data_IF_349089640949
#
_entry.id   IF_349089640949
#
_cell.length_a   1.000
_cell.length_b   1.000
_cell.length_c   1.000
_cell.angle_alpha   90.00
_cell.angle_beta   90.00
_cell.angle_gamma   90.00
#
_symmetry.space_group_name_H-M   'P 1'
#
loop_
_entity.id
_entity.type
_entity.pdbx_description
1 polymer ?
#
# COMPACT_ATOMS: atom_id res chain seq x y z
N UNK A 1 -75.04 47.69 -44.52
CA UNK A 1 -75.65 47.39 -44.29
C UNK A 1 -75.70 46.50 -43.30
N UNK A 2 -76.13 45.89 -42.04
CA UNK A 2 -76.34 44.63 -41.19
C UNK A 2 -75.35 43.52 -41.63
N UNK A 3 -74.73 42.31 -40.20
CA UNK A 3 -75.38 43.20 -38.68
C UNK A 3 -74.21 42.23 -38.70
N UNK A 4 -73.83 42.22 -36.92
CA UNK A 4 -74.07 41.83 -35.90
C UNK A 4 -73.69 40.15 -35.88
N UNK A 5 -72.22 39.70 -35.18
CA UNK A 5 -72.26 40.21 -33.55
C UNK A 5 -71.68 38.15 -32.96
N UNK A 6 -70.42 38.72 -32.01
CA UNK A 6 -70.13 37.60 -30.73
C UNK A 6 -70.19 36.53 -31.36
N UNK A 7 -69.18 36.14 -30.66
CA UNK A 7 -68.88 34.90 -29.27
C UNK A 7 -67.82 34.37 -29.32
N UNK A 8 -67.18 34.29 -28.28
CA UNK A 8 -65.85 33.39 -27.79
C UNK A 8 -66.28 31.79 -27.54
N UNK A 9 -65.31 30.67 -28.07
CA UNK A 9 -64.87 29.56 -26.58
C UNK A 9 -64.53 28.97 -27.64
N UNK A 10 -62.82 27.91 -27.39
CA UNK A 10 -62.52 26.82 -27.59
C UNK A 10 -63.24 25.77 -26.87
N UNK A 11 -62.69 24.44 -27.89
CA UNK A 11 -62.90 23.31 -27.11
C UNK A 11 -61.70 22.38 -28.00
N UNK A 12 -61.47 21.38 -27.07
CA UNK A 12 -60.15 20.51 -27.51
C UNK A 12 -61.05 18.85 -28.52
N UNK A 13 -60.07 18.30 -28.96
CA UNK A 13 -59.77 16.88 -28.95
C UNK A 13 -58.80 16.60 -29.81
N UNK A 14 -57.93 15.69 -29.45
CA UNK A 14 -56.55 14.57 -29.53
C UNK A 14 -57.56 13.54 -30.08
N UNK A 15 -56.99 12.72 -30.92
CA UNK A 15 -56.47 10.90 -30.98
C UNK A 15 -56.55 10.81 -32.76
N UNK A 16 -55.75 10.74 -33.71
CA UNK A 16 -54.85 10.50 -33.50
C UNK A 16 -54.32 9.05 -34.09
N UNK A 17 -55.14 8.08 -34.64
CA UNK A 17 -54.67 6.47 -35.29
C UNK A 17 -53.38 6.21 -35.38
N UNK A 18 -52.66 5.91 -34.59
CA UNK A 18 -51.68 4.57 -34.56
C UNK A 18 -51.86 3.33 -34.65
N UNK A 19 -52.25 2.72 -35.18
CA UNK A 19 -52.00 1.65 -35.84
C UNK A 19 -51.66 1.49 -37.54
N UNK A 20 -50.05 1.15 -37.98
CA UNK A 20 -49.51 0.45 -37.98
C UNK A 20 -48.23 0.26 -37.70
N UNK A 21 -47.05 0.45 -37.40
CA UNK A 21 -45.82 0.24 -36.87
C UNK A 21 -45.48 -0.47 -35.52
N UNK A 22 -46.05 -1.38 -35.28
CA UNK A 22 -45.32 -2.58 -33.89
C UNK A 22 -45.27 -3.64 -34.43
N UNK A 23 -44.27 -4.35 -34.99
CA UNK A 23 -43.14 -5.45 -35.08
C UNK A 23 -42.17 -6.21 -35.38
N UNK A 24 -41.54 -5.29 -35.58
CA UNK A 24 -39.96 -5.29 -35.65
C UNK A 24 -38.92 -4.50 -34.54
N UNK A 25 -39.24 -3.90 -33.73
CA UNK A 25 -38.64 -3.90 -32.35
C UNK A 25 -39.00 -3.90 -31.34
N UNK A 26 -38.25 -5.26 -30.69
CA UNK A 26 -38.26 -5.89 -29.80
C UNK A 26 -37.31 -6.86 -29.35
N UNK A 27 -36.17 -6.90 -30.43
CA UNK A 27 -35.01 -7.40 -29.74
C UNK A 27 -33.46 -6.65 -30.10
N UNK A 28 -33.64 -5.46 -30.29
CA UNK A 28 -32.45 -4.55 -30.49
C UNK A 28 -31.99 -3.74 -29.34
N UNK A 29 -33.57 -3.38 -28.68
CA UNK A 29 -33.14 -2.36 -27.43
C UNK A 29 -32.79 -2.97 -26.16
N UNK A 30 -32.15 -3.99 -26.05
CA UNK A 30 -32.22 -5.21 -24.87
C UNK A 30 -30.75 -4.88 -24.65
N UNK A 31 -29.93 -4.99 -25.69
CA UNK A 31 -28.51 -4.79 -24.98
C UNK A 31 -27.66 -3.63 -25.21
N UNK A 32 -28.38 -2.47 -25.29
CA UNK A 32 -27.73 -1.23 -24.99
C UNK A 32 -28.13 -0.63 -23.53
N UNK A 33 -29.10 -1.12 -22.64
CA UNK A 33 -29.60 -0.46 -21.35
C UNK A 33 -28.67 -1.43 -20.55
N UNK A 34 -28.41 -2.28 -20.40
CA UNK A 34 -27.66 -3.13 -19.52
C UNK A 34 -26.66 -2.90 -19.36
N UNK A 35 -25.73 -2.39 -20.33
CA UNK A 35 -24.39 -1.82 -20.17
C UNK A 35 -24.12 -0.73 -19.85
N UNK A 36 -24.81 0.22 -19.44
CA UNK A 36 -24.87 1.93 -18.82
C UNK A 36 -25.35 1.75 -17.77
N UNK A 37 -25.96 0.48 -17.06
CA UNK A 37 -26.53 0.42 -15.54
C UNK A 37 -25.21 -0.84 -15.13
N UNK A 38 -24.87 -1.47 -15.59
CA UNK A 38 -23.42 -2.60 -15.26
C UNK A 38 -22.50 -1.74 -15.12
N UNK A 39 -22.01 -0.54 -15.99
CA UNK A 39 -20.99 0.10 -16.06
C UNK A 39 -21.41 1.28 -14.39
N UNK A 40 -22.45 1.32 -14.15
CA UNK A 40 -22.57 2.37 -13.12
C UNK A 40 -22.50 1.69 -11.80
N UNK A 41 -22.91 0.44 -11.76
CA UNK A 41 -22.42 -0.91 -10.70
C UNK A 41 -21.21 -1.14 -10.38
N UNK A 42 -19.97 -1.42 -11.61
CA UNK A 42 -19.16 -1.78 -11.50
C UNK A 42 -18.25 -0.48 -11.02
N UNK A 43 -18.62 0.97 -11.29
CA UNK A 43 -17.99 2.10 -10.57
C UNK A 43 -18.27 1.78 -9.05
N UNK A 44 -19.53 1.66 -9.01
CA UNK A 44 -19.74 1.87 -7.43
C UNK A 44 -19.28 0.75 -6.52
N UNK A 45 -19.07 -0.77 -7.15
CA UNK A 45 -18.24 -1.49 -6.36
C UNK A 45 -16.99 -1.48 -6.33
N UNK A 46 -16.06 -0.84 -7.38
CA UNK A 46 -14.85 -0.43 -7.75
C UNK A 46 -14.23 0.63 -6.09
N UNK A 47 -15.34 1.72 -6.52
CA UNK A 47 -15.36 2.14 -5.38
C UNK A 47 -15.63 2.37 -3.93
N UNK A 48 -16.17 1.25 -3.59
CA UNK A 48 -16.46 0.58 -2.70
C UNK A 48 -14.99 0.03 -2.29
N UNK A 49 -14.61 -1.02 -2.94
CA UNK A 49 -13.59 -2.19 -3.24
C UNK A 49 -11.99 -1.03 -3.23
N UNK A 50 -12.21 0.38 -3.63
CA UNK A 50 -10.80 0.87 -3.64
C UNK A 50 -11.21 1.87 -2.19
N UNK A 51 -12.46 2.15 -1.77
CA UNK A 51 -12.54 2.45 -0.23
C UNK A 51 -12.09 1.93 0.90
N UNK A 52 -12.93 0.21 0.62
CA UNK A 52 -12.25 -0.66 1.48
C UNK A 52 -11.12 -1.64 1.63
N UNK A 53 -10.14 -1.16 0.46
CA UNK A 53 -9.06 -0.89 0.31
C UNK A 53 -8.28 0.17 0.96
N UNK A 54 -8.60 1.32 0.98
CA UNK A 54 -7.89 2.28 1.27
C UNK A 54 -8.44 2.60 3.07
N UNK A 55 -9.31 2.22 3.27
CA UNK A 55 -9.55 1.62 4.70
C UNK A 55 -8.66 0.76 5.71
N UNK A 56 -8.07 -0.28 4.46
CA UNK A 56 -7.13 -1.03 4.92
C UNK A 56 -5.43 -0.78 5.00
N UNK A 57 -5.53 0.53 4.27
CA UNK A 57 -4.22 0.72 4.14
C UNK A 57 -4.18 2.13 5.16
N UNK A 58 -5.32 2.96 5.43
CA UNK A 58 -5.17 4.38 6.53
C UNK A 58 -4.95 3.25 7.82
N UNK A 59 -4.59 2.34 8.69
CA UNK A 59 -4.99 1.47 9.66
C UNK A 59 -3.73 0.73 10.06
N UNK A 60 -3.09 1.24 10.59
CA UNK A 60 -2.30 0.27 11.49
C UNK A 60 -2.63 -1.16 11.94
N UNK A 61 -2.84 -2.43 11.76
CA UNK A 61 -3.17 -2.93 12.41
C UNK A 61 -4.27 -4.41 11.27
N UNK A 62 -3.90 -5.23 10.72
CA UNK A 62 -4.32 -6.44 11.12
C UNK A 62 -3.90 -7.56 10.22
N UNK A 63 -2.81 -7.65 9.67
CA UNK A 63 -2.06 -9.26 8.91
C UNK A 63 -3.01 -10.35 9.68
N UNK A 64 -3.54 -10.81 8.70
CA UNK A 64 -3.98 -11.61 9.43
C UNK A 64 -3.31 -12.67 9.52
N UNK A 65 -2.37 -13.44 10.60
CA UNK A 65 -0.91 -13.61 10.44
C UNK A 65 -0.61 -14.72 10.53
N UNK A 66 -1.25 -15.94 10.10
CA UNK A 66 -1.07 -17.20 9.20
C UNK A 66 -0.43 -17.34 7.87
N UNK A 67 -1.11 -17.19 6.96
CA UNK A 67 -1.00 -17.54 6.06
C UNK A 67 -0.15 -16.24 5.22
N UNK A 68 -1.32 -14.96 5.45
CA UNK A 68 -0.81 -13.57 4.71
C UNK A 68 0.63 -13.16 5.17
N UNK A 69 0.71 -13.34 6.90
CA UNK A 69 1.59 -12.53 7.45
C UNK A 69 3.80 -13.66 6.68
N UNK A 70 3.11 -14.68 6.59
CA UNK A 70 4.41 -15.60 6.23
C UNK A 70 4.42 -15.26 4.54
N UNK A 71 3.10 -15.43 4.26
CA UNK A 71 3.78 -14.90 2.50
C UNK A 71 4.36 -13.59 2.26
N UNK A 72 4.04 -12.76 3.30
CA UNK A 72 4.42 -10.95 3.59
C UNK A 72 5.85 -11.45 3.86
N UNK A 73 6.15 -12.15 5.02
CA UNK A 73 7.92 -12.06 5.50
C UNK A 73 8.45 -12.57 4.12
N UNK A 74 7.82 -13.89 3.77
CA UNK A 74 8.42 -14.63 2.63
C UNK A 74 9.50 -13.76 1.21
N UNK A 75 8.21 -12.53 1.02
CA UNK A 75 8.50 -11.94 -0.06
C UNK A 75 9.69 -10.95 0.46
N UNK A 76 9.61 -10.57 1.30
CA UNK A 76 10.63 -9.30 1.55
C UNK A 76 12.14 -9.70 1.92
N UNK A 77 12.09 -11.31 2.30
CA UNK A 77 13.10 -12.11 2.38
C UNK A 77 13.59 -12.19 0.92
N UNK A 78 12.83 -12.97 -0.13
CA UNK A 78 13.08 -12.81 -1.48
C UNK A 78 13.64 -11.62 -2.04
N UNK A 79 13.12 -10.82 -1.84
CA UNK A 79 13.50 -9.33 -2.40
C UNK A 79 14.44 -8.76 -1.55
N UNK A 80 14.96 -9.21 -0.91
CA UNK A 80 16.27 -8.35 0.12
C UNK A 80 17.38 -9.29 -0.26
N UNK A 81 17.02 -11.00 -0.98
CA UNK A 81 18.09 -11.83 -1.18
C UNK A 81 18.66 -11.56 -2.55
N UNK A 82 17.47 -11.22 -3.57
CA UNK A 82 17.82 -11.07 -4.75
C UNK A 82 19.02 -9.45 -5.11
N UNK A 83 18.45 -8.66 -4.03
CA UNK A 83 18.95 -7.45 -3.88
C UNK A 83 20.74 -7.57 -3.19
N UNK A 84 20.47 -8.14 -2.50
CA UNK A 84 21.80 -8.49 -1.72
C UNK A 84 23.35 -9.52 -2.76
N UNK A 85 22.05 -10.44 -3.09
CA UNK A 85 22.90 -11.03 -4.26
C UNK A 85 23.80 -10.41 -5.32
N UNK A 86 23.31 -9.17 -5.14
CA UNK A 86 23.69 -8.34 -6.62
C UNK A 86 24.77 -7.19 -6.27
N UNK A 87 25.17 -7.57 -4.58
CA UNK A 87 26.06 -6.89 -4.41
C UNK A 87 27.64 -7.41 -4.18
N UNK A 88 28.67 -6.56 -4.33
CA UNK A 88 29.67 -6.84 -4.55
C UNK A 88 30.35 -7.66 -3.60
N UNK A 89 31.18 -9.10 -3.81
CA UNK A 89 31.82 -9.85 -2.45
C UNK A 89 32.63 -8.74 -1.75
N UNK A 90 32.30 -8.92 -0.25
CA UNK A 90 32.87 -8.25 0.64
C UNK A 90 32.11 -6.81 0.71
N UNK A 91 30.79 -6.72 0.20
CA UNK A 91 29.71 -5.43 0.50
C UNK A 91 28.61 -6.02 1.09
N UNK A 92 28.09 -5.53 1.82
CA UNK A 92 27.15 -6.18 2.34
C UNK A 92 26.74 -6.76 3.69
N UNK A 93 27.60 -7.71 4.24
CA UNK A 93 28.01 -8.18 5.49
C UNK A 93 26.87 -8.07 6.81
N UNK A 94 26.82 -6.72 7.00
CA UNK A 94 25.30 -6.65 7.78
C UNK A 94 23.99 -6.74 7.27
N UNK A 95 23.96 -6.49 5.87
CA UNK A 95 22.59 -6.75 5.33
C UNK A 95 22.75 -8.38 5.17
N UNK A 96 23.73 -9.34 5.31
CA UNK A 96 23.70 -10.80 4.81
C UNK A 96 23.27 -10.84 6.42
N UNK A 97 23.81 -10.62 7.93
CA UNK A 97 23.62 -11.05 8.94
C UNK A 97 22.17 -10.63 9.33
N UNK A 98 21.61 -9.30 9.13
CA UNK A 98 20.30 -9.18 8.97
C UNK A 98 19.35 -9.81 8.28
N UNK A 99 19.57 -10.23 7.23
CA UNK A 99 18.86 -11.19 6.83
C UNK A 99 18.47 -12.55 7.07
N UNK A 100 19.96 -13.24 7.61
CA UNK A 100 19.59 -14.37 8.20
C UNK A 100 19.20 -14.33 9.74
N UNK A 101 19.15 -12.99 10.49
CA UNK A 101 18.45 -13.10 11.88
C UNK A 101 16.63 -12.93 11.09
N UNK A 102 16.40 -12.59 10.14
CA UNK A 102 15.26 -12.74 9.76
C UNK A 102 14.58 -13.92 9.30
N UNK A 103 15.74 -14.91 8.40
CA UNK A 103 15.22 -16.12 7.81
C UNK A 103 15.09 -17.00 9.13
N UNK A 104 16.08 -16.87 10.50
CA UNK A 104 15.58 -17.90 11.46
C UNK A 104 14.55 -17.25 12.21
N UNK A 105 13.85 -16.25 12.28
CA UNK A 105 12.56 -16.18 13.14
C UNK A 105 11.63 -16.39 12.22
N UNK A 106 11.63 -16.14 10.46
CA UNK A 106 10.68 -17.05 9.57
C UNK A 106 10.66 -18.39 9.87
N UNK A 107 12.12 -19.08 9.71
CA UNK A 107 11.64 -20.36 10.49
C UNK A 107 10.96 -20.95 11.37
N UNK A 108 11.22 -19.90 12.42
CA UNK A 108 10.40 -20.59 13.91
C UNK A 108 9.39 -20.04 13.61
N UNK A 109 8.78 -18.98 12.88
CA UNK A 109 6.88 -19.14 12.21
C UNK A 109 6.49 -20.00 12.27
N UNK A 110 7.26 -20.72 11.10
CA UNK A 110 6.46 -21.91 10.25
C UNK A 110 6.92 -23.36 11.29
N UNK A 111 7.27 -23.58 12.57
CA UNK A 111 7.88 -24.61 12.83
C UNK A 111 6.81 -24.69 14.21
N UNK A 112 6.07 -23.45 14.98
CA UNK A 112 5.57 -23.29 16.32
C UNK A 112 4.42 -22.60 16.47
N UNK A 113 3.66 -23.11 17.95
CA UNK A 113 2.50 -22.52 18.50
C UNK A 113 2.54 -21.19 18.88
N UNK A 114 4.11 -20.47 18.52
CA UNK A 114 3.80 -18.80 19.13
C UNK A 114 4.51 -18.09 17.55
N UNK A 115 3.41 -18.81 16.68
CA UNK A 115 3.99 -18.46 15.01
C UNK A 115 3.85 -17.36 14.71
N UNK A 116 2.85 -16.24 15.38
CA UNK A 116 2.09 -14.57 15.25
C UNK A 116 3.17 -13.65 15.57
N UNK A 117 3.61 -14.34 16.90
CA UNK A 117 5.01 -13.03 17.31
C UNK A 117 6.19 -13.41 16.74
N UNK A 118 6.58 -14.45 16.44
CA UNK A 118 7.49 -14.60 15.36
C UNK A 118 7.41 -14.45 13.64
N UNK A 119 6.07 -14.55 13.33
CA UNK A 119 5.52 -13.67 11.88
C UNK A 119 6.07 -12.37 11.79
N UNK A 120 5.32 -11.30 13.47
CA UNK A 120 5.56 -10.17 12.76
C UNK A 120 6.71 -9.38 13.37
N UNK A 121 8.13 -10.46 13.74
CA UNK A 121 9.47 -9.96 13.64
C UNK A 121 10.07 -10.53 12.60
N UNK A 122 9.71 -11.15 12.26
CA UNK A 122 10.40 -11.57 11.09
C UNK A 122 9.60 -10.82 9.63
N UNK A 123 8.86 -10.31 9.20
CA UNK A 123 8.13 -8.98 8.56
C UNK A 123 9.02 -7.95 8.84
N UNK A 124 9.07 -7.39 10.01
CA UNK A 124 9.92 -6.44 10.43
C UNK A 124 11.55 -6.45 10.15
N UNK A 125 11.84 -7.44 10.47
CA UNK A 125 13.41 -7.68 10.06
C UNK A 125 13.78 -8.21 8.52
N UNK A 126 12.43 -8.37 8.11
CA UNK A 126 12.76 -8.81 6.71
C UNK A 126 12.68 -7.82 5.68
N UNK A 127 11.63 -6.64 6.02
CA UNK A 127 11.40 -6.03 5.23
C UNK A 127 12.34 -4.60 5.93
N UNK A 128 13.10 -4.92 6.55
CA UNK A 128 14.25 -3.84 6.92
C UNK A 128 15.85 -4.06 6.25
N UNK A 129 15.58 -5.36 6.00
CA UNK A 129 16.84 -6.08 4.75
C UNK A 129 16.29 -5.79 3.74
N UNK A 130 15.36 -6.02 3.25
CA UNK A 130 14.95 -5.44 1.94
C UNK A 130 14.95 -3.63 1.57
N UNK A 131 14.67 -3.02 2.58
CA UNK A 131 14.82 -1.78 2.18
C UNK A 131 16.27 -0.98 2.77
N UNK A 132 17.06 -1.40 3.14
CA UNK A 132 18.27 -1.09 3.49
C UNK A 132 19.33 -1.83 1.84
N UNK A 133 18.93 -3.05 1.68
CA UNK A 133 19.72 -3.71 0.54
C UNK A 133 18.95 -2.68 -0.46
N UNK A 134 18.25 -1.78 -0.54
CA UNK A 134 17.59 -1.00 -1.80
C UNK A 134 18.46 0.22 -1.73
N UNK A 135 18.29 0.52 -0.44
CA UNK A 135 19.34 1.87 -0.01
C UNK A 135 20.91 1.81 -0.56
N UNK A 136 21.33 0.79 -0.18
CA UNK A 136 22.68 0.67 -0.61
C UNK A 136 22.63 1.21 -2.20
N UNK A 137 21.67 0.05 -3.12
CA UNK A 137 21.70 0.02 -4.04
C UNK A 137 21.73 1.45 -4.76
N UNK A 138 20.49 2.07 -3.91
CA UNK A 138 20.59 3.64 -4.32
C UNK A 138 21.92 4.36 -4.02
N UNK A 139 22.64 4.24 -3.03
CA UNK A 139 23.48 5.02 -3.07
C UNK A 139 24.94 4.75 -3.58
N UNK A 140 25.02 3.04 -3.85
CA UNK A 140 26.19 2.69 -4.93
C UNK A 140 25.70 3.07 -6.29
N UNK A 141 24.80 3.06 -7.12
CA UNK A 141 24.15 2.77 -8.50
C UNK A 141 23.53 4.00 -8.68
N UNK A 142 23.94 5.25 -8.35
CA UNK A 142 23.16 6.59 -9.07
C UNK A 142 22.91 6.64 -10.53
N UNK A 143 24.37 6.31 -11.63
CA UNK A 143 23.96 6.05 -12.84
C UNK A 143 23.04 5.64 -13.83
N UNK A 144 22.38 4.25 -13.15
CA UNK A 144 21.82 3.07 -13.51
C UNK A 144 20.67 3.49 -12.44
N UNK A 145 20.35 4.66 -11.73
CA UNK A 145 18.93 4.90 -11.60
C UNK A 145 18.15 5.00 -12.25
N UNK A 146 16.67 4.44 -12.60
CA UNK A 146 15.30 4.37 -13.17
C UNK A 146 14.62 5.64 -12.95
N UNK A 147 14.00 6.84 -13.62
CA UNK A 147 13.75 7.98 -13.23
C UNK A 147 12.27 7.65 -13.13
N UNK A 148 12.31 7.45 -11.78
CA UNK A 148 10.63 7.33 -11.16
C UNK A 148 10.26 8.76 -10.43
N UNK A 149 9.03 8.91 -10.07
CA UNK A 149 8.74 10.15 -9.18
C UNK A 149 9.35 10.09 -8.04
N UNK A 150 9.62 11.17 -7.45
CA UNK A 150 10.56 10.92 -6.02
C UNK A 150 9.04 11.02 -5.25
N UNK A 151 9.27 10.36 -3.63
CA UNK A 151 8.09 10.78 -2.54
C UNK A 151 8.11 12.24 -2.06
N UNK A 152 7.37 12.52 -2.23
CA UNK A 152 6.91 14.33 -1.84
C UNK A 152 7.33 14.42 -0.17
N UNK A 153 8.29 15.69 -0.19
CA UNK A 153 8.80 15.81 1.35
C UNK A 153 7.75 16.07 2.43
N UNK A 154 6.48 16.47 1.78
CA UNK A 154 5.99 16.86 3.18
C UNK A 154 5.09 15.11 3.41
N UNK A 155 4.93 14.30 2.83
CA UNK A 155 4.84 12.56 3.28
C UNK A 155 5.95 12.37 4.16
N UNK A 156 7.31 12.52 3.72
CA UNK A 156 7.99 11.49 4.27
C UNK A 156 9.15 12.42 5.26
N UNK A 157 8.34 13.74 5.65
CA UNK A 157 8.50 14.66 7.02
C UNK A 157 7.28 13.95 7.88
N UNK A 158 6.09 13.66 7.79
CA UNK A 158 4.70 12.99 8.51
C UNK A 158 5.32 11.69 9.05
N UNK A 159 6.17 10.77 7.85
CA UNK A 159 6.23 9.56 8.10
C UNK A 159 7.34 9.21 8.89
N UNK A 160 8.71 9.76 8.55
CA UNK A 160 9.48 10.06 9.67
C UNK A 160 8.76 9.86 11.29
N UNK A 161 8.19 11.41 11.27
CA UNK A 161 7.89 11.88 12.66
C UNK A 161 6.92 10.88 13.08
N UNK A 162 5.97 10.05 12.74
CA UNK A 162 5.40 9.03 12.66
C UNK A 162 6.72 7.82 13.20
N UNK A 163 6.98 7.52 12.47
CA UNK A 163 8.54 7.11 13.12
C UNK A 163 9.08 6.97 14.82
N UNK A 164 9.32 7.98 14.76
CA UNK A 164 9.74 8.70 15.80
C UNK A 164 9.00 8.56 17.27
N UNK A 165 8.35 9.28 16.74
CA UNK A 165 7.20 8.77 18.24
C UNK A 165 7.05 7.35 18.53
N UNK A 166 7.38 6.66 17.64
CA UNK A 166 7.03 4.78 18.00
C UNK A 166 8.44 4.51 18.37
N UNK A 167 9.48 5.12 17.79
CA UNK A 167 11.31 5.14 18.88
C UNK A 167 10.95 5.79 20.04
N UNK A 168 10.10 7.11 20.54
CA UNK A 168 10.01 7.10 22.02
C UNK A 168 9.51 6.11 22.80
N UNK A 169 8.09 5.84 22.27
CA UNK A 169 7.63 4.45 23.18
C UNK A 169 8.28 3.34 23.27
N UNK A 170 9.13 3.03 22.53
CA UNK A 170 9.69 1.77 22.51
C UNK A 170 11.26 1.90 23.32
N UNK A 171 11.77 3.36 23.24
CA UNK A 171 13.09 3.22 24.09
C UNK A 171 13.02 2.40 25.52
N UNK A 172 12.09 2.42 26.24
CA UNK A 172 12.08 2.49 28.13
C UNK A 172 11.02 0.63 28.10
N UNK A 173 11.20 0.30 26.48
CA UNK A 173 10.45 -1.13 26.49
C UNK A 173 11.93 -2.36 26.44
N UNK A 174 11.14 -3.47 27.52
CA UNK A 174 11.85 -4.70 27.32
C UNK A 174 12.49 -4.81 25.80
N UNK A 175 13.09 -4.59 25.10
CA UNK A 175 13.91 -5.49 24.11
C UNK A 175 14.73 -6.19 24.09
N UNK A 176 13.68 -7.62 23.48
CA UNK A 176 14.43 -9.21 23.55
C UNK A 176 16.21 -9.12 22.86
N UNK A 177 16.13 -9.89 21.90
CA UNK A 177 17.42 -10.30 21.49
C UNK A 177 17.59 -8.94 19.64
N UNK A 178 16.36 -8.15 19.99
CA UNK A 178 16.71 -7.28 19.07
C UNK A 178 17.17 -5.82 19.76
N UNK A 179 17.64 -5.69 21.16
CA UNK A 179 18.30 -4.69 21.63
C UNK A 179 19.35 -3.90 21.03
N UNK A 180 20.65 -4.28 20.16
CA UNK A 180 21.70 -3.83 19.57
C UNK A 180 20.86 -3.42 18.07
N UNK A 181 19.63 -3.44 17.63
CA UNK A 181 18.62 -2.84 16.40
C UNK A 181 18.07 -1.60 16.56
N UNK A 182 17.98 -1.05 18.33
CA UNK A 182 17.66 0.02 18.89
C UNK A 182 18.44 1.07 18.25
N UNK A 183 19.70 1.13 18.40
CA UNK A 183 20.34 2.46 17.78
C UNK A 183 20.42 2.53 16.27
N UNK A 184 20.68 1.29 15.71
CA UNK A 184 20.79 1.13 14.44
C UNK A 184 19.25 1.56 14.04
N UNK A 185 18.28 1.15 14.58
CA UNK A 185 16.93 1.83 14.00
C UNK A 185 17.00 4.08 14.05
N UNK A 186 17.57 4.25 15.15
CA UNK A 186 17.87 5.55 15.38
C UNK A 186 18.46 6.15 14.44
N UNK A 187 19.84 5.61 14.56
CA UNK A 187 20.55 5.95 13.17
C UNK A 187 20.11 6.11 11.66
N UNK A 188 19.12 4.87 11.50
CA UNK A 188 19.00 5.20 10.36
C UNK A 188 17.58 6.30 10.08
N UNK A 189 16.78 6.79 10.98
CA UNK A 189 16.08 7.72 11.14
C UNK A 189 16.32 9.21 10.64
N UNK A 190 17.61 9.59 11.92
CA UNK A 190 18.37 10.76 11.60
C UNK A 190 19.32 10.55 10.13
N UNK A 191 19.72 9.42 9.58
CA UNK A 191 20.23 9.75 8.41
C UNK A 191 19.26 10.09 7.58
N UNK A 192 17.66 9.72 7.48
CA UNK A 192 16.87 10.29 6.79
C UNK A 192 16.36 11.20 6.54
N UNK A 193 16.14 11.78 7.66
CA UNK A 193 15.97 13.47 8.39
C UNK A 193 17.02 14.26 7.17
N UNK A 194 18.22 13.40 7.39
CA UNK A 194 19.32 14.48 6.48
C UNK A 194 18.91 15.14 5.28
N UNK A 195 18.74 16.33 5.30
CA UNK A 195 18.35 16.83 3.70
C UNK A 195 19.24 17.07 2.73
N UNK A 196 20.49 16.83 2.89
CA UNK A 196 21.34 16.44 2.09
C UNK A 196 21.07 15.22 1.23
N UNK A 197 20.39 14.31 1.27
CA UNK A 197 20.40 12.72 0.95
C UNK A 197 19.22 12.93 0.04
N UNK A 198 19.54 11.76 -1.01
CA UNK A 198 18.27 11.94 -2.23
C UNK A 198 17.16 11.19 -1.66
N UNK A 199 16.27 12.25 -2.58
CA UNK A 199 14.82 12.09 -1.90
C UNK A 199 14.49 10.34 -1.71
N UNK A 200 14.63 9.24 -2.28
CA UNK A 200 14.92 7.78 -2.62
C UNK A 200 15.62 7.20 -1.53
N UNK A 201 16.68 7.81 -1.33
CA UNK A 201 17.80 7.29 -0.14
C UNK A 201 17.38 7.37 1.08
N UNK A 202 16.42 8.44 1.14
CA UNK A 202 15.77 9.04 2.55
C UNK A 202 14.36 8.05 2.88
N UNK A 203 14.11 8.41 2.40
CA UNK A 203 12.60 6.96 1.60
C UNK A 203 12.83 5.16 2.28
N UNK A 204 14.12 5.06 1.70
CA UNK A 204 14.64 3.91 1.82
C UNK A 204 15.03 3.26 3.07
N UNK A 205 15.59 4.38 3.73
CA UNK A 205 15.71 4.57 5.41
C UNK A 205 14.92 4.93 6.61
N UNK A 206 14.08 5.28 6.17
CA UNK A 206 12.62 5.80 7.01
C UNK A 206 11.66 4.26 6.64
N UNK A 207 11.78 3.64 5.51
CA UNK A 207 10.87 2.49 5.48
C UNK A 207 12.37 1.18 6.74
N UNK A 208 13.15 1.27 6.38
CA UNK A 208 13.82 0.59 6.85
C UNK A 208 13.74 0.85 8.58
N UNK A 209 13.57 1.75 9.23
CA UNK A 209 13.60 2.41 9.77
C UNK A 209 12.11 1.78 10.59
N UNK A 210 11.60 2.16 9.94
CA UNK A 210 9.43 2.22 9.97
C UNK A 210 9.68 0.13 10.97
N UNK A 211 10.83 -0.58 9.90
CA UNK A 211 10.42 -1.66 9.60
C UNK A 211 10.70 -2.44 10.97
N UNK A 212 12.23 -1.61 11.23
CA UNK A 212 12.86 -2.13 12.65
C UNK A 212 11.62 -1.53 14.19
N UNK A 213 11.09 -0.39 13.91
CA UNK A 213 10.52 -0.07 14.77
C UNK A 213 9.36 -1.14 14.80
N UNK A 214 8.56 -1.86 14.02
CA UNK A 214 7.69 -2.53 13.90
C UNK A 214 8.22 -3.97 14.64
N UNK A 215 9.40 -4.31 14.41
CA UNK A 215 10.02 -5.65 14.68
C UNK A 215 10.38 -5.55 16.47
N UNK A 216 10.60 -4.48 16.99
CA UNK A 216 10.93 -4.43 18.76
C UNK A 216 9.83 -4.36 19.10
N UNK A 217 8.90 -3.09 18.81
CA UNK A 217 7.28 -3.30 19.54
C UNK A 217 6.62 -4.60 19.61
N UNK A 218 6.94 -5.27 18.64
CA UNK A 218 6.56 -7.57 19.05
C UNK A 218 7.50 -7.74 19.81
N UNK A 219 8.57 -7.25 20.39
CA UNK A 219 9.25 -7.83 21.40
C UNK A 219 10.75 -8.64 20.69
N UNK A 220 11.16 -8.04 19.28
CA UNK A 220 12.24 -8.79 18.92
C UNK A 220 13.32 -8.58 20.38
#
# INVERSE_FOLDING_TARGET
MSSNGNALVRKNSSSAMKKHAKKAIKHAAKKQATKKHAAKHAKKIAKKAAKKAAEKVSGSGAVYATDYGLMTAFHHMQRATVVISLMEKGTGEDLRDLLERGVKLYRKATEGEEGNKFVLRAIGVLRAAEHLSLAGLYAAREKHRQKVASPSPAWLEKFIGEADQRLEKIEHAERGKGTDLFPVTVELLRQAEDSDHDAHLAFELAMAADALCFALENGL
#
